data_IF_223011101509
#
_entry.id   IF_223011101509
#
_cell.length_a   1.000
_cell.length_b   1.000
_cell.length_c   1.000
_cell.angle_alpha   90.00
_cell.angle_beta   90.00
_cell.angle_gamma   90.00
#
_symmetry.space_group_name_H-M   'P 1'
#
loop_
_entity.id
_entity.type
_entity.pdbx_description
1 polymer ?
#
# COMPACT_ATOMS: atom_id res chain seq x y z
N UNK A 1 0.10 10.90 -26.34
CA UNK A 1 0.96 10.24 -25.96
C UNK A 1 2.25 9.92 -26.92
N UNK A 2 3.49 10.20 -26.91
CA UNK A 2 4.56 10.09 -28.38
C UNK A 2 5.04 9.20 -27.98
N UNK A 3 4.90 8.44 -28.99
CA UNK A 3 5.88 7.51 -29.07
C UNK A 3 7.30 6.95 -28.71
N UNK A 4 7.90 7.97 -29.38
CA UNK A 4 8.93 8.72 -29.84
C UNK A 4 10.03 8.91 -28.13
N UNK A 5 9.13 9.81 -27.53
CA UNK A 5 9.26 9.48 -26.18
C UNK A 5 9.43 8.70 -25.07
N UNK A 6 8.69 7.98 -25.62
CA UNK A 6 8.56 6.29 -24.40
C UNK A 6 10.12 6.05 -25.03
N UNK A 7 10.23 5.55 -26.07
CA UNK A 7 11.53 5.11 -26.40
C UNK A 7 12.88 6.07 -26.08
N UNK A 8 12.80 6.93 -26.09
CA UNK A 8 14.28 7.69 -25.81
C UNK A 8 14.27 7.56 -24.06
N UNK A 9 13.05 7.20 -23.27
CA UNK A 9 13.22 7.13 -21.90
C UNK A 9 13.22 5.33 -21.63
N UNK A 10 13.13 4.89 -22.29
CA UNK A 10 13.68 3.17 -22.70
C UNK A 10 15.03 3.35 -22.84
N UNK A 11 15.82 3.91 -23.85
CA UNK A 11 17.23 3.81 -23.79
C UNK A 11 18.02 4.47 -22.95
N UNK A 12 17.21 5.59 -22.52
CA UNK A 12 18.35 6.26 -21.36
C UNK A 12 18.17 5.35 -20.27
N UNK A 13 17.51 4.19 -19.41
CA UNK A 13 17.32 3.68 -19.19
C UNK A 13 17.94 2.30 -18.88
N UNK A 14 18.17 2.09 -20.47
CA UNK A 14 19.51 1.08 -20.08
C UNK A 14 20.48 1.17 -20.40
N UNK A 15 20.87 2.35 -20.70
CA UNK A 15 22.32 2.67 -20.76
C UNK A 15 22.86 3.20 -19.18
N UNK A 16 21.76 3.57 -18.17
CA UNK A 16 21.97 3.79 -17.14
C UNK A 16 22.26 2.20 -16.39
N UNK A 17 21.46 1.58 -16.56
CA UNK A 17 21.86 0.02 -16.05
C UNK A 17 21.84 -1.31 -17.12
N UNK A 18 23.06 -1.15 -17.49
CA UNK A 18 23.41 -2.34 -18.35
C UNK A 18 23.27 -3.60 -17.84
N UNK A 19 22.86 -4.07 -16.96
CA UNK A 19 22.10 -5.03 -16.11
C UNK A 19 21.25 -5.88 -15.82
N UNK A 20 20.16 -4.69 -16.23
CA UNK A 20 18.81 -5.50 -16.78
C UNK A 20 18.67 -6.04 -17.51
N UNK A 21 18.01 -7.57 -17.04
CA UNK A 21 17.53 -8.49 -18.06
C UNK A 21 15.94 -8.15 -18.51
N UNK A 22 16.21 -7.34 -19.69
CA UNK A 22 14.70 -7.33 -20.44
C UNK A 22 14.20 -8.40 -20.44
N UNK A 23 12.69 -8.97 -19.30
CA UNK A 23 12.06 -9.86 -20.02
C UNK A 23 10.57 -9.29 -20.44
N UNK A 24 10.26 -9.78 -22.01
CA UNK A 24 9.14 -9.13 -23.06
C UNK A 24 7.95 -9.83 -22.25
N UNK A 25 7.77 -11.05 -21.65
CA UNK A 25 6.93 -12.26 -21.06
C UNK A 25 6.36 -11.27 -19.61
N UNK A 26 7.62 -10.55 -18.87
CA UNK A 26 7.08 -10.16 -17.89
C UNK A 26 7.55 -9.00 -17.45
N UNK A 27 7.24 -7.61 -18.08
CA UNK A 27 7.68 -6.24 -18.08
C UNK A 27 7.76 -6.06 -17.11
N UNK A 28 7.72 -6.27 -15.47
CA UNK A 28 7.07 -5.72 -14.37
C UNK A 28 7.92 -6.19 -13.87
N UNK A 29 9.02 -7.43 -14.10
CA UNK A 29 9.97 -7.91 -13.17
C UNK A 29 11.14 -7.32 -12.65
N UNK A 30 11.53 -6.12 -13.80
CA UNK A 30 12.48 -5.24 -13.89
C UNK A 30 12.20 -4.24 -12.73
N UNK A 31 11.01 -3.88 -12.77
CA UNK A 31 10.43 -3.16 -11.70
C UNK A 31 10.38 -3.46 -10.03
N UNK A 32 10.76 -2.11 -9.64
CA UNK A 32 11.32 -2.66 -7.91
C UNK A 32 9.95 -2.06 -7.51
N UNK A 33 9.34 -2.20 -6.13
CA UNK A 33 8.20 -1.47 -5.67
C UNK A 33 8.36 0.21 -5.66
N UNK A 34 9.19 0.79 -5.44
CA UNK A 34 8.82 2.50 -6.07
C UNK A 34 8.23 2.77 -7.22
N UNK A 35 8.21 1.91 -8.12
CA UNK A 35 7.72 1.91 -9.63
C UNK A 35 6.26 1.90 -9.92
N UNK A 36 5.80 0.90 -8.29
CA UNK A 36 4.15 0.36 -8.58
C UNK A 36 3.67 1.46 -7.77
N UNK A 37 2.19 1.40 -7.39
CA UNK A 37 1.18 1.93 -6.93
C UNK A 37 1.14 0.86 -5.81
N UNK A 38 0.91 1.70 -4.42
CA UNK A 38 0.21 0.44 -3.50
C UNK A 38 -1.30 0.79 -3.37
N UNK A 39 -1.88 -0.05 -3.04
CA UNK A 39 -3.57 -0.07 -3.21
C UNK A 39 -3.83 -0.45 -1.59
N UNK A 40 -4.03 0.28 -0.63
CA UNK A 40 -4.53 0.06 0.52
C UNK A 40 -5.80 -0.20 0.60
N UNK A 41 -6.39 -0.85 1.59
CA UNK A 41 -8.14 -0.87 1.35
C UNK A 41 -8.41 -0.98 2.94
N UNK A 42 -9.88 -0.92 3.22
CA UNK A 42 -10.21 -1.12 4.73
C UNK A 42 -11.92 -1.43 4.03
N UNK A 43 -12.09 -2.80 4.62
CA UNK A 43 -13.45 -3.38 4.00
C UNK A 43 -14.58 -3.78 5.54
N UNK A 44 -15.56 -3.75 5.65
CA UNK A 44 -16.14 -3.92 6.90
C UNK A 44 -16.52 -5.37 6.53
N UNK A 45 -17.41 -6.19 7.94
CA UNK A 45 -17.06 -7.51 8.32
C UNK A 45 -17.30 -8.48 7.18
N UNK A 46 -18.10 -7.69 6.40
CA UNK A 46 -18.70 -8.59 5.23
C UNK A 46 -17.74 -8.59 3.49
N UNK A 47 -16.73 -8.18 4.04
CA UNK A 47 -15.44 -7.72 2.71
C UNK A 47 -16.02 -6.90 2.16
N UNK A 48 -16.76 -5.94 2.19
CA UNK A 48 -17.57 -5.04 1.41
C UNK A 48 -16.14 -3.83 1.36
N UNK A 49 -15.62 -3.40 0.26
CA UNK A 49 -14.31 -2.33 0.38
C UNK A 49 -15.39 -1.21 0.75
N UNK A 50 -15.13 -0.16 2.20
CA UNK A 50 -15.90 1.08 2.62
C UNK A 50 -14.37 2.05 2.30
N UNK A 51 -13.42 1.85 1.84
CA UNK A 51 -12.28 3.03 2.32
C UNK A 51 -10.88 2.63 0.95
N UNK A 52 -10.38 3.18 -0.14
CA UNK A 52 -9.53 2.61 -0.10
C UNK A 52 -8.27 4.16 -0.65
N UNK A 53 -7.10 3.96 -0.47
CA UNK A 53 -6.14 5.06 -0.49
C UNK A 53 -5.29 3.90 -1.99
N UNK A 54 -4.62 4.61 -2.74
CA UNK A 54 -3.83 4.27 -3.92
C UNK A 54 -2.87 5.50 -4.17
N UNK A 55 -2.37 6.20 -2.92
CA UNK A 55 -1.61 7.77 -3.55
C UNK A 55 -0.60 7.56 -3.14
N UNK A 56 0.21 6.49 -2.83
CA UNK A 56 1.71 5.82 -2.18
C UNK A 56 2.33 5.45 -3.28
N UNK A 57 3.30 4.96 -2.86
CA UNK A 57 4.51 4.28 -4.16
C UNK A 57 4.28 2.59 -3.58
N UNK A 58 4.53 1.45 -4.60
CA UNK A 58 4.33 -0.10 -3.49
C UNK A 58 5.16 -0.19 -2.26
N UNK A 59 6.45 0.79 -2.40
CA UNK A 59 7.87 0.55 -1.35
C UNK A 59 7.25 0.96 0.09
N UNK A 60 6.31 1.91 0.22
CA UNK A 60 5.54 2.49 1.16
C UNK A 60 4.99 1.77 1.71
N UNK A 61 5.91 1.48 3.60
CA UNK A 61 5.53 0.87 4.66
C UNK A 61 4.21 0.97 4.54
N UNK A 62 2.97 -0.06 4.93
CA UNK A 62 1.94 -0.05 5.14
C UNK A 62 0.99 1.00 6.05
N UNK A 63 1.82 0.61 7.40
CA UNK A 63 1.67 1.70 9.14
C UNK A 63 1.93 3.00 8.59
N UNK A 64 2.48 3.45 8.14
CA UNK A 64 2.64 4.74 7.26
C UNK A 64 1.54 5.62 6.53
N UNK A 65 1.30 4.57 5.54
CA UNK A 65 0.01 5.30 4.69
C UNK A 65 -1.47 4.79 5.93
N UNK A 66 -1.24 3.79 6.81
CA UNK A 66 -2.84 4.05 7.97
C UNK A 66 -2.53 5.26 8.67
N UNK A 67 -1.28 5.51 9.07
CA UNK A 67 -1.16 6.61 10.27
C UNK A 67 -1.68 8.05 9.42
N UNK A 68 -1.56 8.17 7.90
CA UNK A 68 -1.89 8.91 6.81
C UNK A 68 -3.24 9.13 7.10
N UNK A 69 -4.33 7.69 7.18
CA UNK A 69 -5.57 7.89 6.30
C UNK A 69 -6.80 8.67 7.14
N UNK A 70 -7.46 9.09 6.67
CA UNK A 70 -9.12 9.82 7.80
C UNK A 70 -9.34 8.07 8.46
N UNK A 71 -9.23 7.28 8.09
CA UNK A 71 -10.09 6.27 8.97
C UNK A 71 -9.23 6.12 10.15
N UNK A 72 -8.04 6.28 10.13
CA UNK A 72 -7.77 5.85 11.67
C UNK A 72 -7.49 7.32 12.53
N UNK A 73 -7.61 8.47 12.57
CA UNK A 73 -8.45 9.78 13.08
C UNK A 73 -9.56 9.30 13.36
N UNK A 74 -10.71 9.00 12.41
CA UNK A 74 -12.15 9.02 12.85
C UNK A 74 -12.24 7.87 13.89
N UNK A 75 -11.52 6.33 13.55
CA UNK A 75 -11.31 5.23 15.34
C UNK A 75 -10.83 6.15 16.16
N UNK A 76 -10.12 6.82 16.29
CA UNK A 76 -9.16 7.50 17.46
C UNK A 76 -10.24 8.40 18.00
N UNK A 77 -11.33 9.01 17.13
CA UNK A 77 -11.92 10.24 17.87
C UNK A 77 -13.60 9.16 18.56
N UNK A 78 -13.82 7.86 17.51
CA UNK A 78 -14.75 7.32 17.91
C UNK A 78 -14.52 6.53 19.44
N UNK A 79 -13.41 5.87 19.63
CA UNK A 79 -12.56 5.66 20.85
C UNK A 79 -12.53 6.35 21.83
N UNK A 80 -12.40 7.99 21.60
CA UNK A 80 -12.21 8.95 22.45
C UNK A 80 -13.81 9.12 23.15
N UNK A 81 -14.35 8.84 22.49
CA UNK A 81 -16.06 9.47 22.71
C UNK A 81 -16.91 8.30 23.35
N UNK A 82 -16.06 7.56 23.66
CA UNK A 82 -16.81 6.11 24.39
C UNK A 82 -17.63 4.88 23.12
N UNK A 83 -17.54 5.27 22.10
CA UNK A 83 -17.53 3.83 21.40
C UNK A 83 -16.47 3.08 21.32
N UNK A 84 -16.66 1.75 21.50
CA UNK A 84 -15.59 1.07 22.00
C UNK A 84 -16.38 -0.24 21.21
N UNK A 85 -17.13 -0.96 21.04
CA UNK A 85 -17.67 -1.68 19.97
C UNK A 85 -17.42 -2.06 18.46
N UNK A 86 -16.35 -1.80 18.38
CA UNK A 86 -15.88 -1.73 16.91
C UNK A 86 -13.99 -2.67 16.88
N UNK A 87 -13.24 -3.09 16.02
CA UNK A 87 -12.38 -3.55 15.96
C UNK A 87 -11.94 -3.33 14.13
N UNK A 88 -10.89 -2.74 14.54
CA UNK A 88 -10.46 -3.45 12.83
C UNK A 88 -9.17 -4.08 12.90
N UNK A 89 -9.34 -5.12 11.59
CA UNK A 89 -8.14 -6.05 11.66
C UNK A 89 -6.78 -5.86 10.56
N UNK A 90 -5.83 -5.57 10.70
CA UNK A 90 -4.74 -5.59 10.00
C UNK A 90 -3.63 -6.74 10.77
N UNK A 91 -2.52 -7.13 9.47
CA UNK A 91 -1.38 -7.98 9.46
C UNK A 91 -0.65 -7.38 10.92
N UNK A 92 0.51 -8.34 11.20
CA UNK A 92 1.75 -8.12 11.54
C UNK A 92 2.43 -7.31 11.85
N UNK A 93 2.56 -6.03 10.64
CA UNK A 93 3.24 -5.21 10.04
C UNK A 93 2.58 -3.78 11.23
N UNK A 94 1.49 -3.99 11.89
CA UNK A 94 0.85 -2.65 12.41
C UNK A 94 0.71 -2.54 13.69
N UNK A 95 1.04 -1.93 14.10
CA UNK A 95 0.62 -1.49 15.70
C UNK A 95 -0.62 -1.77 16.58
N UNK A 96 -0.64 -2.51 17.39
CA UNK A 96 -2.04 -2.81 18.47
C UNK A 96 -2.31 -2.00 19.08
N UNK A 97 -3.73 -1.59 19.01
CA UNK A 97 -4.51 -0.81 19.57
C UNK A 97 -5.93 -0.88 19.97
N UNK A 98 -6.61 -0.11 21.34
CA UNK A 98 -7.29 -0.46 21.60
C UNK A 98 -8.51 -0.88 20.36
N UNK A 99 -8.33 -0.24 19.56
CA UNK A 99 -9.65 -0.22 18.59
C UNK A 99 -8.87 -1.14 16.78
N UNK A 100 -7.65 -1.38 17.00
CA UNK A 100 -7.09 -1.64 15.73
C UNK A 100 -6.70 -3.44 16.17
N UNK A 101 -6.39 -4.63 16.32
CA UNK A 101 -6.34 -5.63 16.62
C UNK A 101 -5.45 -6.11 15.59
N UNK A 102 -4.31 -6.90 15.59
CA UNK A 102 -2.93 -7.25 15.25
C UNK A 102 -2.86 -9.13 15.27
N UNK A 103 -2.91 -9.71 14.35
CA UNK A 103 -2.79 -11.33 15.19
C UNK A 103 -1.85 -11.43 15.68
N UNK A 104 -1.69 -12.71 16.69
CA UNK A 104 -0.59 -12.55 16.96
C UNK A 104 -0.04 -14.33 16.09
N UNK A 105 1.14 -14.11 16.09
CA UNK A 105 1.93 -15.16 15.41
C UNK A 105 1.66 -16.36 16.35
N UNK A 106 0.84 -17.32 16.20
CA UNK A 106 1.33 -18.75 16.65
C UNK A 106 3.08 -18.80 16.14
N UNK A 107 3.54 -19.15 16.72
CA UNK A 107 5.43 -19.57 16.80
C UNK A 107 4.99 -21.00 16.95
#
# INVERSE_FOLDING_TARGET
MNVFAIQDVEGAEQLNNPRRRHNPQNPYEELNERQFIKFFRTCDSSLKIINVNARYPGSTNDAYIWNQCNVHGLMQQLHQVGHTYYFLLGDSGYPLRSWFLTPFNNV
#
